data_IF_296799927296
#
_entry.id   IF_296799927296
#
_cell.length_a   1.000
_cell.length_b   1.000
_cell.length_c   1.000
_cell.angle_alpha   90.00
_cell.angle_beta   90.00
_cell.angle_gamma   90.00
#
_symmetry.space_group_name_H-M   'P 1'
#
loop_
_entity.id
_entity.type
_entity.pdbx_description
1 polymer ?
#
# COMPACT_ATOMS: atom_id res chain seq x y z
N UNK A 1 -20.52 -32.55 -4.62
CA UNK A 1 -19.82 -31.60 -3.47
C UNK A 1 -20.61 -30.03 -3.26
N UNK A 2 -21.23 -29.72 -4.79
CA UNK A 2 -21.17 -28.16 -4.74
C UNK A 2 -22.80 -27.93 -3.63
N UNK A 3 -23.54 -28.88 -3.56
CA UNK A 3 -24.42 -29.07 -3.19
C UNK A 3 -24.51 -28.57 -1.29
N UNK A 4 -23.67 -29.13 -1.09
CA UNK A 4 -22.73 -29.41 0.78
C UNK A 4 -22.60 -27.22 1.04
N UNK A 5 -21.48 -27.23 -0.05
CA UNK A 5 -21.00 -25.93 0.34
C UNK A 5 -21.75 -24.69 0.56
N UNK A 6 -23.01 -24.65 -0.66
CA UNK A 6 -24.29 -23.94 -0.20
C UNK A 6 -24.89 -24.07 0.76
N UNK A 7 -25.08 -24.92 1.39
CA UNK A 7 -25.85 -24.38 2.52
C UNK A 7 -25.19 -24.94 4.15
N UNK A 8 -24.01 -24.64 3.82
CA UNK A 8 -22.84 -24.63 5.38
C UNK A 8 -23.19 -23.25 5.93
N UNK A 9 -23.61 -23.25 6.75
CA UNK A 9 -24.05 -22.00 7.96
C UNK A 9 -22.77 -22.02 9.19
N UNK A 10 -22.16 -20.92 8.95
CA UNK A 10 -21.39 -20.54 9.80
C UNK A 10 -21.40 -19.87 10.81
N UNK A 11 -21.09 -19.87 12.51
CA UNK A 11 -20.79 -18.81 13.13
C UNK A 11 -19.67 -18.37 13.35
N UNK A 12 -19.93 -16.91 14.09
CA UNK A 12 -18.57 -15.87 13.92
C UNK A 12 -17.49 -16.54 14.61
N UNK A 13 -17.71 -17.18 15.27
CA UNK A 13 -16.49 -18.18 16.08
C UNK A 13 -15.73 -19.20 14.96
N UNK A 14 -16.46 -20.02 13.91
CA UNK A 14 -16.02 -21.02 13.26
C UNK A 14 -15.43 -19.77 11.82
N UNK A 15 -15.84 -19.00 11.64
CA UNK A 15 -15.75 -17.88 10.52
C UNK A 15 -14.06 -17.20 11.52
N UNK A 16 -13.86 -16.81 12.24
CA UNK A 16 -12.90 -16.46 13.22
C UNK A 16 -11.90 -17.55 12.87
N UNK A 17 -11.73 -19.02 13.58
CA UNK A 17 -11.27 -19.59 13.41
C UNK A 17 -10.73 -20.16 11.97
N UNK A 18 -11.75 -20.17 10.76
CA UNK A 18 -11.15 -20.55 9.54
C UNK A 18 -10.19 -18.92 9.01
N UNK A 19 -10.56 -17.86 9.29
CA UNK A 19 -9.63 -16.97 8.73
C UNK A 19 -8.70 -16.70 9.23
N UNK A 20 -8.20 -16.62 10.83
CA UNK A 20 -7.40 -16.26 11.64
C UNK A 20 -7.15 -14.75 12.41
N UNK A 21 -8.79 -14.73 11.87
CA UNK A 21 -9.09 -12.78 11.77
C UNK A 21 -9.65 -13.23 13.55
N UNK A 22 -8.97 -11.86 14.45
CA UNK A 22 -9.89 -11.83 15.89
C UNK A 22 -11.44 -11.27 15.34
N UNK A 23 -12.23 -12.29 16.39
CA UNK A 23 -13.99 -12.15 16.24
C UNK A 23 -14.54 -11.02 15.94
N UNK A 24 -13.68 -9.99 16.24
CA UNK A 24 -14.05 -8.58 16.75
C UNK A 24 -14.29 -7.86 15.19
N UNK A 25 -12.87 -8.12 14.05
CA UNK A 25 -12.57 -7.73 12.93
C UNK A 25 -13.65 -8.89 12.36
N UNK A 26 -13.63 -9.61 12.77
CA UNK A 26 -14.77 -10.49 11.46
C UNK A 26 -16.27 -10.14 11.91
N UNK A 27 -16.89 -9.90 12.82
CA UNK A 27 -18.20 -9.20 13.20
C UNK A 27 -18.15 -7.30 12.58
N UNK A 28 -16.91 -6.97 12.33
CA UNK A 28 -16.94 -5.63 11.61
C UNK A 28 -17.13 -5.84 10.19
N UNK A 29 -16.61 -6.69 9.74
CA UNK A 29 -16.55 -7.11 8.30
C UNK A 29 -17.94 -7.81 7.66
N UNK A 30 -18.49 -8.88 8.45
CA UNK A 30 -20.05 -9.27 8.44
C UNK A 30 -21.04 -8.07 8.39
N UNK A 31 -20.84 -7.23 8.90
CA UNK A 31 -21.79 -6.06 9.12
C UNK A 31 -22.74 -6.27 7.80
N UNK A 32 -22.49 -6.25 6.72
CA UNK A 32 -23.31 -6.15 5.58
C UNK A 32 -23.80 -7.46 5.16
N UNK A 33 -23.58 -8.46 6.01
CA UNK A 33 -24.12 -9.74 5.08
C UNK A 33 -25.00 -10.28 5.73
N UNK A 34 -26.19 -10.73 5.06
CA UNK A 34 -27.14 -11.29 5.35
C UNK A 34 -27.29 -12.57 6.24
N UNK A 35 -28.13 -12.78 7.28
CA UNK A 35 -28.53 -13.87 8.32
C UNK A 35 -29.00 -15.18 7.70
N UNK A 36 -28.39 -15.94 8.09
CA UNK A 36 -28.89 -16.97 7.52
C UNK A 36 -30.21 -17.62 8.16
N UNK A 37 -31.34 -18.39 7.31
CA UNK A 37 -32.67 -19.05 8.05
C UNK A 37 -31.77 -19.69 9.43
N UNK A 38 -32.98 -19.46 10.32
CA UNK A 38 -32.37 -20.11 11.55
C UNK A 38 -31.75 -19.76 12.53
N UNK A 39 -30.83 -17.91 12.19
CA UNK A 39 -30.13 -17.07 12.78
C UNK A 39 -31.10 -16.22 13.39
N UNK A 40 -30.55 -16.68 15.30
CA UNK A 40 -30.83 -15.87 16.31
C UNK A 40 -30.06 -15.18 17.58
N UNK A 41 -30.73 -14.05 17.66
CA UNK A 41 -30.21 -12.70 18.67
C UNK A 41 -28.61 -13.12 19.21
N UNK A 42 -28.93 -14.33 20.06
CA UNK A 42 -27.53 -15.21 20.86
C UNK A 42 -26.96 -16.14 19.71
N UNK A 43 -26.57 -16.03 18.92
CA UNK A 43 -26.29 -17.35 17.30
C UNK A 43 -26.46 -16.40 15.98
N UNK A 44 -25.47 -16.06 16.02
CA UNK A 44 -25.75 -15.45 14.40
C UNK A 44 -25.35 -16.39 13.55
N UNK A 45 -25.65 -17.00 12.38
CA UNK A 45 -25.68 -17.96 11.57
C UNK A 45 -25.59 -17.17 10.05
N UNK A 46 -24.26 -17.13 9.16
CA UNK A 46 -24.15 -16.90 8.01
C UNK A 46 -23.67 -17.84 6.83
N UNK A 47 -24.30 -17.58 5.33
CA UNK A 47 -24.48 -19.04 4.90
C UNK A 47 -22.91 -18.62 3.93
N UNK A 48 -22.12 -19.65 3.97
CA UNK A 48 -20.82 -19.17 3.88
C UNK A 48 -20.49 -18.94 2.19
N UNK A 49 -21.81 -18.95 1.52
CA UNK A 49 -21.80 -18.57 0.00
C UNK A 49 -22.05 -17.04 0.00
N UNK A 50 -22.87 -16.54 1.00
CA UNK A 50 -22.86 -14.91 1.23
C UNK A 50 -21.35 -14.21 1.83
N UNK A 51 -21.02 -14.64 2.83
CA UNK A 51 -19.57 -14.41 3.35
C UNK A 51 -18.75 -14.20 2.40
N UNK A 52 -18.70 -15.50 1.44
CA UNK A 52 -17.66 -15.14 -0.10
C UNK A 52 -17.63 -14.33 -0.68
N UNK A 53 -19.53 -13.89 -0.90
CA UNK A 53 -19.75 -12.99 -1.77
C UNK A 53 -19.63 -11.72 -1.51
N UNK A 54 -19.96 -11.54 -0.60
CA UNK A 54 -19.38 -9.97 0.47
C UNK A 54 -17.97 -9.62 0.51
N UNK A 55 -17.51 -10.71 0.43
CA UNK A 55 -15.73 -10.45 0.47
C UNK A 55 -15.22 -10.12 -0.68
N UNK A 56 -15.69 -10.80 -2.32
CA UNK A 56 -15.44 -10.52 -3.32
C UNK A 56 -15.75 -9.39 -3.87
N UNK A 57 -16.97 -8.80 -3.49
CA UNK A 57 -17.69 -7.28 -3.57
C UNK A 57 -16.86 -6.43 -3.26
N UNK A 58 -16.12 -6.40 -1.91
CA UNK A 58 -15.79 -5.55 -1.48
C UNK A 58 -14.55 -5.13 -1.93
N UNK A 59 -14.43 -4.20 -2.28
CA UNK A 59 -13.25 -3.35 -3.19
C UNK A 59 -12.08 -3.75 -2.49
N UNK A 60 -10.90 -4.38 -3.08
CA UNK A 60 -9.27 -4.47 -2.47
C UNK A 60 -9.18 -3.29 -2.64
N UNK A 61 -8.98 -2.54 -0.82
CA UNK A 61 -8.84 -1.26 -0.33
C UNK A 61 -7.97 -0.62 -1.33
N UNK A 62 -8.94 0.64 -1.44
CA UNK A 62 -8.36 2.00 -2.01
C UNK A 62 -7.21 2.54 -1.23
N UNK A 63 -6.21 2.05 -1.01
CA UNK A 63 -4.72 1.78 -0.18
C UNK A 63 -4.13 2.42 -1.66
N UNK A 64 -4.55 2.15 -2.66
CA UNK A 64 -4.03 3.02 -3.72
C UNK A 64 -4.18 4.15 -4.58
N UNK A 65 -5.70 4.38 -4.06
CA UNK A 65 -6.39 5.87 -4.54
C UNK A 65 -5.16 7.12 -3.38
N UNK A 66 -4.42 7.05 -2.31
CA UNK A 66 -3.91 7.72 -1.40
C UNK A 66 -1.91 7.90 -2.00
N UNK A 67 -2.27 7.56 -3.61
CA UNK A 67 -0.77 7.38 -3.93
C UNK A 67 -0.02 8.45 -4.69
N UNK A 68 -0.58 9.74 -4.64
CA UNK A 68 -0.38 10.91 -4.90
C UNK A 68 -0.30 11.95 -3.71
N UNK A 69 1.12 13.00 -4.00
CA UNK A 69 0.67 14.01 -2.81
C UNK A 69 -0.16 15.07 -2.50
N UNK A 70 -0.69 15.43 -4.03
CA UNK A 70 -2.56 15.89 -4.29
C UNK A 70 -3.50 15.55 -4.03
N UNK A 71 -3.34 13.74 -3.20
CA UNK A 71 -4.87 14.01 -3.03
C UNK A 71 -4.07 13.02 -1.69
N UNK A 72 -3.39 13.18 -0.71
CA UNK A 72 -2.87 13.31 0.44
C UNK A 72 -3.51 14.45 1.31
N UNK A 73 -4.02 13.76 2.77
CA UNK A 73 -4.50 15.48 3.32
C UNK A 73 -3.53 16.00 4.01
N UNK A 74 -3.26 17.44 4.75
CA UNK A 74 -2.22 17.97 4.62
C UNK A 74 -0.99 17.44 5.54
N UNK A 75 -1.66 16.80 6.74
CA UNK A 75 -0.41 16.18 7.51
C UNK A 75 -0.29 14.95 6.89
N UNK A 76 -0.39 13.80 6.48
CA UNK A 76 0.32 13.02 4.86
C UNK A 76 0.95 13.31 4.33
N UNK A 77 0.78 14.63 3.65
CA UNK A 77 1.92 15.55 2.80
C UNK A 77 3.04 15.52 3.35
N UNK A 78 2.43 16.31 4.48
CA UNK A 78 3.90 16.65 5.14
C UNK A 78 4.59 15.18 5.59
N UNK A 79 4.19 14.24 6.13
CA UNK A 79 5.08 13.02 6.32
C UNK A 79 5.77 12.78 5.43
N UNK A 80 4.81 12.70 4.07
CA UNK A 80 5.47 12.34 2.80
C UNK A 80 6.90 12.98 2.06
N UNK A 81 6.40 13.93 2.69
CA UNK A 81 7.64 14.98 1.96
C UNK A 81 8.97 15.01 3.17
N UNK A 82 8.49 15.03 4.06
CA UNK A 82 9.95 14.73 4.87
C UNK A 82 11.00 13.74 5.23
N UNK A 83 10.14 12.32 4.98
CA UNK A 83 10.65 11.27 4.45
C UNK A 83 11.57 10.96 3.07
N UNK A 84 10.70 11.85 2.13
CA UNK A 84 11.53 11.92 0.65
C UNK A 84 12.63 12.91 0.92
N UNK A 85 13.03 13.94 1.59
CA UNK A 85 14.07 14.64 1.93
C UNK A 85 15.19 14.02 3.06
N UNK A 86 14.35 12.95 3.55
CA UNK A 86 15.51 11.52 4.58
C UNK A 86 15.81 10.47 3.58
N UNK A 87 15.25 10.03 2.50
CA UNK A 87 15.90 9.57 1.01
C UNK A 87 16.72 10.06 0.44
N UNK A 88 16.12 11.44 0.09
CA UNK A 88 17.85 12.27 -0.56
C UNK A 88 18.57 12.64 -0.34
N UNK A 89 18.61 13.01 1.10
CA UNK A 89 19.76 13.00 2.51
C UNK A 89 20.78 11.93 2.06
N UNK A 90 20.00 10.80 2.43
CA UNK A 90 20.63 9.73 2.11
C UNK A 90 21.31 9.05 0.92
N UNK A 91 20.70 9.58 -0.31
CA UNK A 91 21.36 9.07 -1.50
C UNK A 91 22.96 10.68 -2.05
N UNK A 92 22.57 11.37 -1.68
CA UNK A 92 23.47 12.10 -1.55
C UNK A 92 24.66 11.85 -0.58
N UNK A 93 24.74 11.58 0.60
CA UNK A 93 25.40 10.80 1.71
C UNK A 93 26.36 9.68 1.19
N UNK A 94 25.40 8.54 0.59
CA UNK A 94 26.01 7.63 -0.52
C UNK A 94 26.99 7.92 -1.68
N UNK A 95 26.65 9.47 -1.98
CA UNK A 95 26.84 9.55 -3.75
C UNK A 95 26.22 9.18 -4.64
N UNK A 96 25.15 8.50 -4.50
CA UNK A 96 24.79 8.29 -5.36
C UNK A 96 23.91 9.24 -6.28
N UNK A 97 23.76 10.39 -5.69
CA UNK A 97 23.13 12.09 -6.11
C UNK A 97 24.27 13.16 -5.69
N UNK A 98 24.64 13.59 -7.23
CA UNK A 98 25.83 15.00 -6.89
C UNK A 98 25.05 15.71 -7.57
N UNK A 99 24.72 16.96 -6.75
CA UNK A 99 24.11 18.54 -7.28
C UNK A 99 24.51 18.96 -8.28
N UNK A 100 23.44 19.71 -9.55
CA UNK A 100 23.74 19.90 -10.59
C UNK A 100 25.27 21.14 -10.35
N UNK A 101 25.41 21.64 -9.74
CA UNK A 101 26.45 22.98 -9.89
C UNK A 101 27.60 22.15 -9.56
N UNK A 102 28.04 21.52 -8.94
CA UNK A 102 28.76 20.51 -8.52
C UNK A 102 29.58 19.87 -10.17
N UNK A 103 28.23 19.46 -10.95
CA UNK A 103 28.55 18.42 -11.58
C UNK A 103 28.61 18.92 -12.94
N UNK A 104 28.50 20.90 -13.08
CA UNK A 104 28.90 22.02 -13.81
C UNK A 104 30.47 22.19 -13.50
N UNK A 105 31.18 22.56 -12.69
CA UNK A 105 32.07 22.65 -12.20
C UNK A 105 32.97 21.58 -12.41
N UNK A 106 32.46 20.49 -12.13
CA UNK A 106 33.44 19.55 -12.71
C UNK A 106 34.03 19.30 -14.03
N UNK A 107 32.80 19.32 -15.22
CA UNK A 107 33.15 19.23 -16.64
C UNK A 107 33.72 20.64 -16.99
N UNK A 108 33.30 21.86 -16.45
CA UNK A 108 33.76 22.75 -16.84
C UNK A 108 35.49 22.56 -16.71
N UNK A 109 35.96 21.92 -15.40
CA UNK A 109 37.44 21.54 -15.14
C UNK A 109 38.33 21.00 -16.19
N UNK A 110 37.18 19.65 -16.45
CA UNK A 110 37.81 18.59 -17.42
C UNK A 110 37.68 18.90 -19.12
N UNK A 111 36.73 19.79 -19.25
CA UNK A 111 36.54 20.86 -20.73
C UNK A 111 38.17 21.49 -20.80
N UNK A 112 38.26 22.66 -19.73
CA UNK A 112 39.79 23.12 -19.78
C UNK A 112 40.66 22.47 -19.97
N UNK A 113 40.93 21.94 -19.09
CA UNK A 113 42.11 21.05 -19.03
C UNK A 113 42.28 20.18 -20.36
N UNK A 114 41.35 19.74 -20.97
CA UNK A 114 41.43 19.19 -22.25
C UNK A 114 41.48 20.08 -23.47
N UNK A 115 40.93 21.11 -23.51
CA UNK A 115 41.60 22.81 -24.06
C UNK A 115 42.80 23.08 -23.96
N UNK A 116 43.21 23.18 -23.00
CA UNK A 116 44.42 23.87 -22.63
C UNK A 116 45.94 22.87 -23.74
N UNK A 117 45.66 21.64 -23.01
CA UNK A 117 46.62 20.15 -24.25
C UNK A 117 46.47 20.82 -25.48
N UNK A 118 45.22 20.78 -26.02
CA UNK A 118 45.05 20.84 -27.69
C UNK A 118 45.49 22.29 -28.12
N UNK A 119 45.48 23.37 -27.28
CA UNK A 119 46.36 24.54 -27.79
C UNK A 119 47.71 24.41 -27.63
N UNK A 120 48.27 23.63 -26.74
CA UNK A 120 50.13 23.74 -26.91
C UNK A 120 50.59 22.86 -28.17
N UNK A 121 49.50 21.83 -28.95
CA UNK A 121 49.95 20.77 -29.38
C UNK A 121 49.69 21.68 -31.24
N UNK A 122 48.92 22.79 -31.10
CA UNK A 122 48.58 23.46 -32.29
C UNK A 122 49.06 24.25 -32.89
#
# INVERSE_FOLDING_TARGET
MDGELKNLKCNICQLAAITGLHRQTVVSRLSGVPLAPGSNEKNKLYLLTDVIRVLMETPVSQAAEHQGPNKMTPKERKNWFDSEKGRFWLEKEMKQVVPLPEVRQQMAAIVKAITQVLEVWS
#
